data_IF_324462717014
#
_entry.id   IF_324462717014
#
_cell.length_a   1.000
_cell.length_b   1.000
_cell.length_c   1.000
_cell.angle_alpha   90.00
_cell.angle_beta   90.00
_cell.angle_gamma   90.00
#
_symmetry.space_group_name_H-M   'P 1'
#
loop_
_entity.id
_entity.type
_entity.pdbx_description
1 polymer ?
#
# COMPACT_ATOMS: atom_id res chain seq x y z
N UNK A 1 10.58 16.38 6.55
CA UNK A 1 11.35 17.57 6.26
C UNK A 1 10.22 18.55 5.96
N UNK A 2 10.05 19.63 5.66
CA UNK A 2 8.86 20.64 5.27
C UNK A 2 8.91 19.84 3.46
N UNK A 3 9.97 20.31 2.89
CA UNK A 3 9.80 19.95 1.30
C UNK A 3 9.01 18.69 0.95
N UNK A 4 8.60 17.68 1.38
CA UNK A 4 7.91 16.59 1.22
C UNK A 4 6.07 16.89 1.53
N UNK A 5 6.02 18.00 2.19
CA UNK A 5 4.24 18.32 2.58
C UNK A 5 4.21 19.17 1.27
N UNK A 6 4.99 20.28 0.73
CA UNK A 6 4.99 21.05 -0.84
C UNK A 6 5.09 20.34 -2.08
N UNK A 7 4.95 19.14 -1.99
CA UNK A 7 5.11 18.37 -3.00
C UNK A 7 4.28 18.81 -4.02
N UNK A 8 4.32 18.89 -5.29
CA UNK A 8 3.52 19.48 -6.07
C UNK A 8 3.64 18.71 -7.71
N UNK A 9 2.16 18.23 -8.32
CA UNK A 9 2.62 17.72 -9.55
C UNK A 9 2.74 19.03 -10.44
N UNK A 10 2.84 19.99 -10.35
CA UNK A 10 3.49 20.94 -10.90
C UNK A 10 5.21 21.43 -11.09
N UNK A 11 5.67 20.36 -9.83
CA UNK A 11 7.29 19.93 -9.62
C UNK A 11 7.49 19.05 -11.32
N UNK A 12 6.97 18.40 -11.45
CA UNK A 12 7.12 17.34 -12.31
C UNK A 12 6.93 17.77 -14.16
N UNK A 13 7.87 17.35 -14.89
CA UNK A 13 7.36 17.01 -15.79
C UNK A 13 6.77 15.76 -16.50
N UNK A 14 5.08 15.65 -16.12
CA UNK A 14 4.87 14.39 -16.43
C UNK A 14 3.89 13.98 -17.87
N UNK A 15 4.07 14.88 -18.66
CA UNK A 15 4.50 14.53 -19.90
C UNK A 15 5.57 13.57 -20.63
N UNK A 16 6.60 14.61 -19.78
CA UNK A 16 7.78 13.56 -20.30
C UNK A 16 7.74 12.25 -19.88
N UNK A 17 7.37 12.19 -18.78
CA UNK A 17 7.90 10.88 -17.80
C UNK A 17 7.03 9.92 -18.23
N UNK A 18 5.58 10.16 -18.13
CA UNK A 18 4.56 9.07 -18.64
C UNK A 18 4.74 9.02 -20.36
N UNK A 19 5.06 9.93 -21.44
CA UNK A 19 4.42 9.75 -22.76
C UNK A 19 6.07 9.88 -23.80
N UNK A 20 6.33 10.59 -22.73
CA UNK A 20 7.99 10.55 -23.94
C UNK A 20 9.27 9.89 -23.79
N UNK A 21 9.22 9.55 -22.27
CA UNK A 21 10.57 8.55 -21.67
C UNK A 21 9.85 7.25 -21.71
N UNK A 22 8.54 7.37 -21.05
CA UNK A 22 7.70 6.14 -20.74
C UNK A 22 7.82 5.86 -19.19
N UNK A 23 6.89 5.29 -18.38
CA UNK A 23 6.89 4.55 -17.51
C UNK A 23 6.18 3.08 -17.12
N UNK A 24 7.14 2.38 -16.95
CA UNK A 24 6.18 1.11 -16.66
C UNK A 24 5.38 0.69 -15.67
N UNK A 25 5.89 1.11 -14.56
CA UNK A 25 5.52 1.09 -12.94
C UNK A 25 5.48 2.80 -12.56
N UNK A 26 4.47 3.32 -11.81
CA UNK A 26 4.35 4.18 -10.75
C UNK A 26 3.96 4.00 -9.37
N UNK A 27 4.80 3.90 -8.39
CA UNK A 27 4.76 3.75 -7.05
C UNK A 27 4.18 5.05 -6.27
N UNK A 28 3.30 4.11 -5.74
CA UNK A 28 2.77 5.21 -4.74
C UNK A 28 2.74 5.17 -3.21
N UNK A 29 3.28 5.55 -1.99
CA UNK A 29 3.24 5.75 -0.97
C UNK A 29 2.21 6.33 -0.47
N UNK A 30 1.07 5.94 0.50
CA UNK A 30 -0.51 6.16 1.19
C UNK A 30 0.37 7.63 2.58
N UNK A 31 1.26 6.99 2.79
CA UNK A 31 2.63 7.85 3.96
C UNK A 31 2.53 9.22 3.11
N UNK A 32 3.04 9.14 1.74
CA UNK A 32 3.72 10.02 1.13
C UNK A 32 2.06 11.44 0.89
N UNK A 33 0.62 10.33 0.63
CA UNK A 33 -0.50 11.33 0.21
C UNK A 33 -1.10 11.61 1.22
N UNK A 34 -0.57 10.93 2.60
CA UNK A 34 -1.32 12.05 3.60
C UNK A 34 -0.34 12.73 4.60
N UNK A 35 0.65 13.43 3.88
CA UNK A 35 1.56 14.41 4.36
C UNK A 35 1.08 15.86 4.81
N UNK A 36 0.08 16.24 3.78
CA UNK A 36 -0.35 17.55 3.51
C UNK A 36 -1.52 17.25 2.41
N UNK A 37 -2.61 18.11 2.17
CA UNK A 37 -3.85 18.48 1.37
C UNK A 37 -2.96 18.35 0.08
N UNK A 38 -1.84 19.08 -0.18
CA UNK A 38 -0.91 19.31 -1.73
C UNK A 38 -0.22 17.95 -1.77
N UNK A 39 0.22 17.26 -1.26
CA UNK A 39 0.80 15.69 -1.13
C UNK A 39 -0.56 14.90 -1.94
N UNK A 40 -1.08 15.27 -1.27
CA UNK A 40 -2.77 14.41 -1.29
C UNK A 40 -2.98 14.41 -2.85
N UNK A 41 -3.03 15.83 -3.40
CA UNK A 41 -4.02 16.70 -4.70
C UNK A 41 -2.39 15.92 -5.64
N UNK A 42 -1.54 16.18 -5.11
CA UNK A 42 -0.33 15.71 -6.33
C UNK A 42 0.06 13.75 -6.38
N UNK A 43 -0.05 12.95 -5.58
CA UNK A 43 -0.95 11.96 -5.42
C UNK A 43 -1.67 11.47 -6.73
N UNK A 44 -3.48 12.14 -6.53
CA UNK A 44 -3.81 12.28 -7.14
C UNK A 44 -4.20 12.44 -8.47
N UNK A 45 -3.17 13.29 -9.06
CA UNK A 45 -3.01 13.80 -10.24
C UNK A 45 -2.52 13.18 -11.21
N UNK A 46 -1.11 13.08 -10.68
CA UNK A 46 0.04 11.83 -11.05
C UNK A 46 -0.14 10.66 -11.36
N UNK A 47 -1.16 9.78 -10.42
CA UNK A 47 -1.64 8.26 -10.20
C UNK A 47 -2.95 8.85 -11.78
N UNK A 48 -3.35 9.63 -11.81
CA UNK A 48 -4.61 9.35 -13.24
C UNK A 48 -3.55 9.84 -14.04
N UNK A 49 -2.75 10.60 -14.10
CA UNK A 49 -1.70 11.05 -15.60
C UNK A 49 -1.23 9.31 -15.57
N UNK A 50 -0.52 8.68 -14.76
CA UNK A 50 -0.14 7.70 -14.85
C UNK A 50 -0.90 6.59 -15.68
N UNK A 51 -2.36 6.36 -14.98
CA UNK A 51 -3.27 5.34 -15.39
C UNK A 51 -3.89 6.21 -16.82
N UNK A 52 -3.43 7.28 -17.38
CA UNK A 52 -3.91 7.85 -18.83
C UNK A 52 -3.39 7.44 -19.53
N UNK A 53 -1.81 7.50 -19.25
CA UNK A 53 -0.60 6.92 -20.43
C UNK A 53 -0.13 5.40 -20.14
N UNK A 54 -1.30 4.32 -19.88
CA UNK A 54 -0.91 3.19 -19.54
C UNK A 54 0.20 2.72 -18.54
N UNK A 55 0.68 3.64 -17.61
CA UNK A 55 1.60 3.40 -16.51
C UNK A 55 0.80 2.68 -15.78
N UNK A 56 0.98 1.05 -15.45
CA UNK A 56 0.88 0.13 -13.98
C UNK A 56 0.93 1.37 -12.71
N UNK A 57 0.20 1.16 -11.66
CA UNK A 57 0.29 2.01 -10.21
C UNK A 57 0.19 1.23 -9.63
N UNK A 58 1.48 1.21 -8.70
CA UNK A 58 1.45 0.44 -7.33
C UNK A 58 1.04 1.22 -6.19
N UNK A 59 0.10 1.12 -5.42
CA UNK A 59 -0.41 1.66 -4.33
C UNK A 59 0.35 0.98 -3.15
N UNK A 60 1.34 1.25 -2.19
CA UNK A 60 1.37 0.64 -0.77
C UNK A 60 0.46 1.68 -0.27
N UNK A 61 -0.23 1.39 0.75
CA UNK A 61 -1.16 1.81 1.47
C UNK A 61 -0.68 2.42 2.62
N UNK A 62 0.35 2.61 3.21
CA UNK A 62 1.02 2.60 4.25
C UNK A 62 0.73 3.61 5.50
N UNK A 63 -0.41 3.11 6.01
CA UNK A 63 -1.29 4.01 6.52
C UNK A 63 -0.50 4.32 8.21
N UNK A 64 -0.20 5.79 8.60
CA UNK A 64 0.16 6.20 9.54
C UNK A 64 -0.92 7.18 10.42
N UNK A 65 -1.34 6.78 11.31
CA UNK A 65 -2.64 7.47 12.00
C UNK A 65 -1.95 8.59 12.42
N UNK A 66 -1.03 9.34 12.54
CA UNK A 66 -0.48 10.53 12.99
C UNK A 66 -1.18 11.33 12.06
N UNK A 67 -0.86 11.22 10.44
CA UNK A 67 -0.87 12.02 9.28
C UNK A 67 -2.67 12.19 9.14
N UNK A 68 -3.28 11.08 9.65
CA UNK A 68 -5.20 10.99 8.91
C UNK A 68 -5.84 11.87 10.23
N UNK A 69 -4.85 12.36 11.51
CA UNK A 69 -5.79 13.12 12.72
C UNK A 69 -6.22 14.57 11.94
N UNK A 70 -7.70 14.20 12.21
CA UNK A 70 -8.52 15.87 11.57
C UNK A 70 -8.90 15.42 10.16
N UNK A 71 -8.18 14.88 9.44
CA UNK A 71 -8.38 14.73 7.72
C UNK A 71 -8.65 13.31 7.35
N UNK A 72 -9.18 12.43 8.57
CA UNK A 72 -9.89 11.03 7.97
C UNK A 72 -10.60 10.83 6.25
N UNK A 73 -11.91 12.09 6.83
CA UNK A 73 -12.92 11.94 5.43
C UNK A 73 -11.86 11.92 4.35
N UNK A 74 -10.85 13.27 4.50
CA UNK A 74 -10.51 13.55 3.01
C UNK A 74 -9.45 12.34 2.83
N UNK A 75 -8.75 11.81 3.69
CA UNK A 75 -7.67 11.06 3.32
C UNK A 75 -8.20 9.69 2.73
N UNK A 76 -9.48 9.05 3.67
CA UNK A 76 -10.39 7.93 3.20
C UNK A 76 -10.65 8.28 1.60
N UNK A 77 -11.39 9.36 1.07
CA UNK A 77 -11.93 9.67 -0.09
C UNK A 77 -10.81 9.58 -0.95
N UNK A 78 -9.42 10.13 -0.43
CA UNK A 78 -8.52 10.17 -1.80
C UNK A 78 -7.49 9.04 -1.65
N UNK A 79 -7.49 7.93 -0.81
CA UNK A 79 -7.24 6.37 -0.62
C UNK A 79 -7.36 5.68 -1.78
N UNK A 80 -9.46 5.62 -1.07
CA UNK A 80 -10.49 4.87 -2.12
C UNK A 80 -10.03 5.31 -3.42
N UNK A 81 -10.13 6.73 -3.99
CA UNK A 81 -9.43 6.86 -5.25
C UNK A 81 -8.56 6.04 -5.80
N UNK A 82 -6.91 6.62 -5.55
CA UNK A 82 -5.80 5.81 -5.59
C UNK A 82 -6.07 4.49 -6.04
N UNK A 83 -6.86 3.76 -4.91
CA UNK A 83 -7.33 2.17 -4.81
C UNK A 83 -7.81 2.34 -6.35
N UNK A 84 -8.62 2.69 -6.50
CA UNK A 84 -9.33 2.28 -7.90
C UNK A 84 -8.51 2.53 -8.92
N UNK A 85 -7.66 2.99 -8.81
CA UNK A 85 -6.47 3.01 -10.20
C UNK A 85 -5.69 2.56 -9.96
N UNK A 86 -5.52 1.73 -9.07
CA UNK A 86 -3.92 0.91 -8.45
C UNK A 86 -4.05 -0.17 -9.59
N UNK A 87 -3.04 -1.04 -10.23
CA UNK A 87 -2.68 -2.26 -10.55
C UNK A 87 -2.80 -3.26 -9.74
N UNK A 88 -1.62 -2.73 -8.13
CA UNK A 88 -1.48 -3.55 -6.96
C UNK A 88 -1.36 -2.88 -6.39
N UNK A 89 -2.04 -3.33 -5.42
CA UNK A 89 -2.37 -2.74 -3.74
C UNK A 89 -1.44 -3.50 -3.06
N UNK A 90 -1.10 -2.94 -2.11
CA UNK A 90 0.23 -3.16 -0.77
C UNK A 90 0.02 -2.64 0.29
N UNK A 91 -0.16 -3.29 1.49
CA UNK A 91 -0.21 -3.13 2.81
C UNK A 91 0.00 -4.52 4.00
N UNK A 92 -0.12 -3.76 5.26
CA UNK A 92 -0.81 -4.64 6.20
C UNK A 92 -2.23 -5.05 6.67
N UNK A 93 -2.38 -6.02 7.47
CA UNK A 93 -3.81 -6.16 7.73
C UNK A 93 -4.10 -4.72 8.43
N UNK A 94 -3.57 -4.00 9.09
CA UNK A 94 -3.66 -2.44 9.72
C UNK A 94 -4.35 -1.57 8.29
N UNK A 95 -3.25 -1.57 7.62
CA UNK A 95 -3.49 -0.49 6.69
C UNK A 95 -4.67 -0.76 5.83
N UNK A 96 -4.94 -2.17 5.50
CA UNK A 96 -6.46 -2.15 4.65
C UNK A 96 -7.15 -2.07 5.28
N UNK A 97 -7.34 -1.88 6.95
CA UNK A 97 -8.56 -2.19 7.82
C UNK A 97 -8.86 -0.58 7.77
N UNK A 98 -7.52 0.21 7.99
CA UNK A 98 -7.80 1.14 8.45
C UNK A 98 -7.92 2.86 7.49
N UNK A 99 -6.75 2.33 6.54
CA UNK A 99 -7.11 2.99 5.20
C UNK A 99 -8.38 3.17 4.10
N UNK A 100 -8.85 1.66 4.26
CA UNK A 100 -9.71 1.35 3.41
C UNK A 100 -11.17 1.13 3.63
N UNK A 101 -10.94 0.65 5.17
CA UNK A 101 -12.44 0.61 6.18
C UNK A 101 -12.70 -0.99 5.55
N UNK A 102 -12.07 -1.86 5.08
CA UNK A 102 -12.04 -3.13 4.87
C UNK A 102 -12.03 -3.89 6.11
N UNK A 103 -12.98 -4.62 6.63
CA UNK A 103 -12.65 -5.60 7.89
C UNK A 103 -11.86 -6.80 7.58
N UNK A 104 -10.97 -7.33 8.54
CA UNK A 104 -9.41 -8.12 8.69
C UNK A 104 -9.74 -8.82 9.76
N UNK A 105 -8.22 -9.66 10.01
CA UNK A 105 -7.80 -10.31 11.39
C UNK A 105 -7.03 -9.30 12.15
N UNK A 106 -7.36 -9.70 13.28
CA UNK A 106 -6.64 -8.69 14.22
C UNK A 106 -5.24 -8.40 14.09
N UNK A 107 -5.22 -6.88 14.56
CA UNK A 107 -3.43 -6.44 14.04
C UNK A 107 -2.37 -7.07 15.01
N UNK A 108 -1.57 -7.67 14.26
CA UNK A 108 -0.08 -7.51 15.28
C UNK A 108 -0.62 -9.09 16.40
N UNK A 109 -1.49 -9.58 16.16
CA UNK A 109 -1.74 -10.87 17.16
C UNK A 109 -0.80 -12.51 16.71
N UNK A 110 -0.86 -13.31 17.48
CA UNK A 110 -0.06 -14.16 17.70
C UNK A 110 -0.88 -15.36 16.81
N UNK A 111 -0.14 -16.15 16.25
CA UNK A 111 -0.47 -17.00 15.76
C UNK A 111 -0.75 -17.35 13.92
N UNK A 112 -0.34 -16.23 13.04
CA UNK A 112 -0.56 -15.95 12.29
C UNK A 112 -1.34 -16.90 10.97
N UNK A 113 -0.12 -17.92 11.48
CA UNK A 113 -0.52 -19.49 10.28
C UNK A 113 -1.93 -19.90 10.82
N UNK A 114 -2.67 -19.72 11.93
CA UNK A 114 -3.97 -20.06 11.78
C UNK A 114 -4.75 -19.00 11.80
N UNK A 115 -4.75 -17.79 11.08
CA UNK A 115 -4.67 -16.82 10.33
C UNK A 115 -5.32 -16.79 9.07
N UNK A 116 -4.46 -17.52 8.26
CA UNK A 116 -4.00 -17.16 6.86
C UNK A 116 -5.53 -17.17 6.09
N UNK A 117 -6.54 -17.85 6.41
CA UNK A 117 -7.96 -17.80 5.97
C UNK A 117 -8.52 -16.19 6.26
N UNK A 118 -8.61 -15.59 7.41
CA UNK A 118 -9.11 -13.99 7.52
C UNK A 118 -8.08 -13.31 6.52
N UNK A 119 -6.78 -13.66 6.77
CA UNK A 119 -5.91 -12.41 5.42
C UNK A 119 -6.20 -13.28 4.04
N UNK A 120 -6.74 -14.02 3.58
CA UNK A 120 -7.51 -14.38 2.14
C UNK A 120 -8.67 -13.43 2.04
N UNK A 121 -9.86 -13.77 3.32
CA UNK A 121 -11.15 -13.27 3.47
C UNK A 121 -10.96 -11.87 3.14
N UNK A 122 -10.04 -11.18 3.91
CA UNK A 122 -9.95 -9.68 3.99
C UNK A 122 -9.83 -9.26 2.41
N UNK A 123 -8.16 -9.72 1.69
CA UNK A 123 -8.01 -9.49 0.26
C UNK A 123 -9.17 -9.85 -0.56
N UNK A 124 -9.60 -11.00 -0.55
CA UNK A 124 -10.95 -11.16 -1.30
C UNK A 124 -12.01 -10.01 -1.34
N UNK A 125 -12.54 -9.47 0.21
CA UNK A 125 -13.22 -7.90 -0.31
C UNK A 125 -12.43 -6.99 -0.66
N UNK A 126 -11.63 -6.78 -0.51
CA UNK A 126 -10.82 -5.59 -1.37
C UNK A 126 -10.77 -5.46 -2.62
N UNK A 127 -10.36 -7.15 -3.53
CA UNK A 127 -10.71 -7.18 -4.78
C UNK A 127 -11.68 -6.82 -4.97
N UNK A 128 -13.03 -7.35 -4.24
CA UNK A 128 -14.70 -7.33 -4.83
C UNK A 128 -14.56 -5.77 -4.79
N UNK A 129 -13.82 -4.84 -4.11
CA UNK A 129 -13.75 -3.49 -4.12
C UNK A 129 -13.31 -2.48 -5.31
N UNK A 130 -12.11 -3.31 -5.44
CA UNK A 130 -11.37 -2.82 -6.24
C UNK A 130 -10.71 -4.26 -7.19
N UNK A 131 -11.83 -4.39 -8.41
CA UNK A 131 -11.89 -5.38 -9.62
C UNK A 131 -10.76 -4.97 -10.88
N UNK A 132 -10.64 -4.12 -10.79
CA UNK A 132 -9.25 -3.75 -11.57
C UNK A 132 -7.97 -4.10 -11.35
N UNK A 133 -8.21 -3.89 -9.69
CA UNK A 133 -6.23 -4.29 -9.54
C UNK A 133 -6.49 -5.91 -9.87
N UNK A 134 -5.08 -6.29 -10.66
CA UNK A 134 -4.62 -7.57 -10.82
C UNK A 134 -4.00 -8.12 -9.45
N UNK A 135 -3.28 -7.45 -8.61
CA UNK A 135 -2.62 -8.20 -7.86
C UNK A 135 -2.62 -7.10 -6.42
N UNK A 136 -2.53 -8.17 -5.03
CA UNK A 136 -3.32 -7.32 -4.12
C UNK A 136 -1.80 -8.29 -3.15
N UNK A 137 -1.30 -7.86 -2.31
CA UNK A 137 0.35 -8.52 -1.60
C UNK A 137 0.20 -7.40 -0.18
N UNK A 138 0.11 -9.07 1.12
CA UNK A 138 -0.14 -8.36 2.17
C UNK A 138 1.14 -9.04 3.15
N UNK A 139 1.96 -8.42 3.92
CA UNK A 139 3.09 -9.01 4.63
C UNK A 139 2.19 -9.55 5.78
N UNK A 140 3.06 -10.96 6.32
CA UNK A 140 2.75 -11.22 7.71
C UNK A 140 3.56 -10.96 8.36
N UNK A 141 3.37 -10.45 9.61
CA UNK A 141 4.53 -10.24 10.66
C UNK A 141 3.87 -10.69 11.96
N UNK A 142 4.71 -11.49 13.02
CA UNK A 142 4.45 -12.21 14.50
C UNK A 142 5.71 -11.39 14.94
N UNK A 143 5.64 -10.81 15.79
CA UNK A 143 6.47 -10.22 17.22
C UNK A 143 6.64 -11.33 17.86
N UNK A 144 7.69 -12.02 18.11
CA UNK A 144 8.36 -13.24 19.22
C UNK A 144 9.02 -12.40 20.28
N UNK A 145 9.59 -11.49 20.13
CA UNK A 145 10.21 -10.25 21.15
C UNK A 145 10.97 -9.02 20.38
N UNK A 146 11.99 -7.79 20.95
CA UNK A 146 11.92 -6.74 20.30
C UNK A 146 13.04 -6.95 19.17
N UNK A 147 13.65 -7.80 19.29
CA UNK A 147 14.30 -8.20 18.20
C UNK A 147 14.20 -9.70 17.48
N UNK A 148 13.24 -10.10 17.35
CA UNK A 148 13.05 -11.51 16.38
C UNK A 148 11.46 -11.73 16.00
N UNK A 149 11.86 -11.31 15.38
CA UNK A 149 10.17 -11.55 14.28
C UNK A 149 9.99 -12.76 13.40
N UNK A 150 8.62 -13.41 13.27
CA UNK A 150 8.15 -14.14 12.27
C UNK A 150 7.79 -13.14 10.90
N UNK A 151 8.28 -13.17 9.81
CA UNK A 151 7.79 -12.38 8.62
C UNK A 151 7.73 -13.31 7.60
N UNK A 152 6.69 -13.15 6.89
CA UNK A 152 6.28 -13.79 5.63
C UNK A 152 5.20 -13.01 4.97
N UNK A 153 4.26 -13.59 3.96
CA UNK A 153 3.79 -12.51 2.81
C UNK A 153 3.09 -13.25 2.25
N UNK A 154 1.52 -12.89 1.59
CA UNK A 154 0.85 -13.61 0.97
C UNK A 154 0.42 -12.61 -0.20
N UNK A 155 0.41 -13.46 -1.70
CA UNK A 155 -0.21 -12.00 -2.36
C UNK A 155 -1.31 -13.00 -3.29
N UNK A 156 -2.06 -12.53 -4.01
CA UNK A 156 -3.31 -13.07 -4.70
C UNK A 156 -2.77 -12.19 -6.00
N UNK A 157 -2.34 -12.91 -7.30
CA UNK A 157 -1.91 -12.58 -8.83
C UNK A 157 -3.00 -13.26 -9.45
N UNK A 158 -3.67 -12.21 -10.23
CA UNK A 158 -5.06 -12.58 -10.65
C UNK A 158 -6.01 -13.54 -9.79
N UNK A 159 -5.91 -14.82 -10.52
CA UNK A 159 -6.91 -15.64 -9.75
C UNK A 159 -5.94 -16.82 -8.03
N UNK A 160 -4.37 -16.44 -8.41
CA UNK A 160 -3.46 -17.25 -8.17
C UNK A 160 -3.05 -17.02 -6.59
N UNK A 161 -2.94 -17.86 -5.37
CA UNK A 161 -2.68 -17.41 -4.47
C UNK A 161 -1.06 -17.79 -4.20
N UNK A 162 -0.09 -16.71 -3.75
CA UNK A 162 1.09 -17.34 -3.46
C UNK A 162 1.02 -16.63 -2.03
N UNK A 163 2.02 -17.91 -1.31
CA UNK A 163 1.92 -17.67 0.29
C UNK A 163 3.76 -17.40 0.61
N UNK A 164 4.50 -16.99 1.06
CA UNK A 164 5.76 -16.84 1.20
C UNK A 164 5.42 -17.69 2.91
N UNK A 165 6.08 -18.39 3.59
CA UNK A 165 5.70 -19.00 5.19
C UNK A 165 6.80 -18.05 5.99
N UNK A 166 6.47 -17.61 7.29
CA UNK A 166 7.16 -17.19 8.30
C UNK A 166 8.68 -17.24 8.43
N UNK A 167 9.32 -16.60 8.22
CA UNK A 167 10.65 -16.78 8.08
C UNK A 167 11.07 -15.86 10.05
N UNK A 168 11.83 -16.55 10.69
CA UNK A 168 12.30 -15.83 11.75
C UNK A 168 13.38 -14.87 11.40
N UNK A 169 13.54 -13.79 12.00
CA UNK A 169 14.47 -12.85 11.58
C UNK A 169 15.12 -12.13 12.43
N UNK A 170 16.24 -11.69 12.70
CA UNK A 170 16.66 -11.09 13.80
C UNK A 170 16.49 -9.27 13.22
N UNK A 171 16.00 -8.14 13.56
CA UNK A 171 15.70 -7.19 13.43
C UNK A 171 17.00 -6.35 14.11
N UNK A 172 17.38 -5.47 13.24
CA UNK A 172 18.60 -4.80 14.16
C UNK A 172 17.72 -3.18 13.91
N UNK A 173 16.96 -3.12 12.49
CA UNK A 173 15.68 -1.56 12.26
C UNK A 173 15.08 -2.02 11.91
N UNK A 174 13.75 -1.41 11.88
CA UNK A 174 12.98 -2.04 11.22
C UNK A 174 12.46 -0.98 9.92
N UNK A 175 13.14 0.48 9.79
CA UNK A 175 12.84 1.04 8.95
C UNK A 175 13.08 0.85 7.52
N UNK A 176 11.66 0.98 6.72
CA UNK A 176 11.88 0.22 5.19
C UNK A 176 11.36 -1.08 4.81
N UNK A 177 11.11 -1.61 6.05
CA UNK A 177 10.73 -2.81 5.86
C UNK A 177 9.69 -3.12 4.51
N UNK A 178 8.70 -2.33 5.09
CA UNK A 178 7.64 -2.40 4.39
C UNK A 178 7.82 -1.87 2.88
N UNK A 179 8.84 -0.74 2.92
CA UNK A 179 8.66 -0.68 1.45
C UNK A 179 9.79 -1.45 0.31
N UNK A 180 10.41 -2.04 0.91
CA UNK A 180 11.50 -3.41 0.51
C UNK A 180 10.67 -4.63 -0.10
N UNK A 181 9.28 -4.46 0.79
CA UNK A 181 8.45 -5.62 0.57
C UNK A 181 7.53 -4.95 -0.91
N UNK A 182 6.96 -4.06 -0.61
CA UNK A 182 6.05 -3.13 -1.59
C UNK A 182 7.12 -3.28 -2.90
N UNK A 183 8.44 -3.07 -2.85
CA UNK A 183 9.53 -3.27 -4.03
C UNK A 183 9.37 -4.45 -4.86
N UNK A 184 9.36 -5.21 -3.80
CA UNK A 184 9.69 -6.55 -4.70
C UNK A 184 8.24 -7.58 -4.92
N UNK A 185 7.17 -6.73 -4.42
CA UNK A 185 6.03 -7.49 -4.85
C UNK A 185 5.31 -6.47 -6.44
#
# INVERSE_FOLDING_TARGET
>A
GEVGRTLSADDYDLERLFDRDGCQILHISGLIAALSPETTDCCLKVARRAKQSGTRVCFDLNHRASFWKGREAELRAAFHEIASLADVLVGNEEDFQLALGVEGPEAGGSGIYGKTDAFKHMIGRVRALYPDASAFATTLREVYSANCHGWGAILLAGDTWHMEPLREIQIMDRIGGGDAFARAA
#
